data_IF_724918376202
#
_entry.id   IF_724918376202
#
_cell.length_a   1.000
_cell.length_b   1.000
_cell.length_c   1.000
_cell.angle_alpha   90.00
_cell.angle_beta   90.00
_cell.angle_gamma   90.00
#
_symmetry.space_group_name_H-M   'P 1'
#
loop_
_entity.id
_entity.type
_entity.pdbx_description
1 polymer ?
#
# COMPACT_ATOMS: atom_id res chain seq x y z
N UNK A 1 31.15 -4.81 33.31
CA UNK A 1 31.27 -5.64 31.93
C UNK A 1 30.60 -5.30 30.79
N UNK A 2 28.85 -5.28 31.62
CA UNK A 2 27.90 -5.46 30.65
C UNK A 2 28.08 -4.34 29.70
N UNK A 3 28.23 -2.78 30.14
CA UNK A 3 28.17 -1.09 29.75
C UNK A 3 28.87 -1.46 28.86
N UNK A 4 30.11 -1.87 28.20
CA UNK A 4 31.08 -1.91 27.43
C UNK A 4 30.51 -2.90 25.84
N UNK A 5 29.95 -4.20 26.38
CA UNK A 5 29.36 -4.56 24.85
C UNK A 5 28.43 -3.92 24.74
N UNK A 6 27.53 -3.22 25.20
CA UNK A 6 26.75 -2.83 24.80
C UNK A 6 27.09 -1.63 23.85
N UNK A 7 27.66 -0.80 24.01
CA UNK A 7 28.29 0.15 23.22
C UNK A 7 28.99 -0.67 21.51
N UNK A 8 30.16 -1.33 22.44
CA UNK A 8 30.36 -2.34 21.27
C UNK A 8 29.20 -2.59 20.17
N UNK A 9 28.46 -3.06 20.57
CA UNK A 9 27.23 -3.57 19.65
C UNK A 9 26.21 -2.83 19.10
N UNK A 10 25.99 -1.44 19.41
CA UNK A 10 25.88 -0.41 18.68
C UNK A 10 26.68 -0.05 17.51
N UNK A 11 27.74 0.45 17.63
CA UNK A 11 28.85 0.95 16.89
C UNK A 11 29.01 -0.39 15.81
N UNK A 12 28.71 -1.93 15.94
CA UNK A 12 29.27 -2.94 15.11
C UNK A 12 27.84 -3.34 14.04
N UNK A 13 26.69 -2.31 14.41
CA UNK A 13 25.57 -2.46 13.63
C UNK A 13 25.60 -2.25 12.31
N UNK A 14 25.80 -2.74 11.40
CA UNK A 14 25.49 -2.50 9.99
C UNK A 14 24.36 -1.98 9.42
N UNK A 15 24.61 -1.14 8.64
CA UNK A 15 23.81 -0.28 8.12
C UNK A 15 22.95 -1.58 7.47
N UNK A 16 20.93 -1.12 8.20
CA UNK A 16 20.10 -1.78 7.23
C UNK A 16 19.91 -1.57 5.98
N UNK A 17 20.09 -2.62 4.91
CA UNK A 17 19.58 -2.36 3.42
C UNK A 17 17.83 -2.11 3.20
N UNK A 18 17.54 -0.62 2.79
CA UNK A 18 16.31 -0.27 2.54
C UNK A 18 16.53 0.01 1.40
N UNK A 19 15.22 -1.38 0.93
CA UNK A 19 15.35 -1.05 -0.98
C UNK A 19 14.02 -0.35 -1.10
N UNK A 20 13.59 0.61 -2.37
CA UNK A 20 12.50 1.70 -2.75
C UNK A 20 11.49 0.19 -2.76
N UNK A 21 11.55 -0.88 -3.42
CA UNK A 21 10.46 -1.56 -3.74
C UNK A 21 11.00 -3.27 -3.76
N UNK A 22 9.66 -3.61 -3.73
CA UNK A 22 9.63 -5.18 -3.38
C UNK A 22 8.65 -5.90 -4.64
N UNK A 23 9.66 -7.02 -5.23
CA UNK A 23 9.67 -7.98 -6.19
C UNK A 23 9.61 -9.05 -5.86
N UNK A 24 8.44 -10.21 -6.07
CA UNK A 24 8.34 -11.08 -5.64
C UNK A 24 9.38 -11.81 -6.52
N UNK A 25 9.29 -11.81 -7.74
CA UNK A 25 10.49 -12.20 -9.25
C UNK A 25 10.82 -11.45 -9.83
N UNK A 26 11.80 -11.58 -9.65
CA UNK A 26 12.33 -10.78 -10.85
C UNK A 26 12.93 -9.14 -10.35
N UNK A 27 13.09 -8.84 -11.54
CA UNK A 27 14.00 -6.90 -10.83
C UNK A 27 12.47 -5.79 -10.87
N UNK A 28 12.87 -4.95 -9.80
CA UNK A 28 11.93 -4.06 -10.25
C UNK A 28 11.96 -2.98 -11.19
N UNK A 29 10.14 -3.07 -11.42
CA UNK A 29 9.94 -2.65 -13.07
C UNK A 29 10.15 -1.47 -12.89
N UNK A 30 10.03 -0.64 -12.11
CA UNK A 30 10.39 1.02 -11.66
C UNK A 30 11.65 1.64 -10.66
N UNK A 31 12.51 2.44 -11.27
CA UNK A 31 13.34 2.77 -10.71
C UNK A 31 13.31 3.79 -9.15
N UNK A 32 13.77 3.51 -8.47
CA UNK A 32 13.58 4.20 -6.98
C UNK A 32 13.00 5.63 -7.54
N UNK A 33 13.24 6.56 -8.36
CA UNK A 33 12.70 7.86 -8.36
C UNK A 33 11.52 8.40 -9.98
N UNK A 34 10.69 6.87 -9.77
CA UNK A 34 10.06 7.25 -10.80
C UNK A 34 8.75 8.22 -9.76
N UNK A 35 8.27 8.83 -10.75
CA UNK A 35 6.89 9.77 -10.41
C UNK A 35 5.65 9.01 -10.52
N UNK A 36 5.38 7.92 -11.45
CA UNK A 36 3.83 7.60 -11.95
C UNK A 36 4.19 6.40 -12.57
N UNK A 37 3.12 5.22 -12.57
CA UNK A 37 3.33 4.26 -12.88
C UNK A 37 2.87 4.56 -13.92
N UNK A 38 3.66 3.66 -15.27
CA UNK A 38 3.24 3.96 -16.73
C UNK A 38 1.75 3.60 -17.54
N UNK A 39 0.86 3.02 -16.44
CA UNK A 39 -0.74 3.18 -17.09
C UNK A 39 -1.12 4.81 -16.61
N UNK A 40 -0.65 5.59 -15.92
CA UNK A 40 -0.91 7.05 -15.31
C UNK A 40 -1.39 7.64 -16.23
N UNK A 41 -2.05 8.75 -16.59
CA UNK A 41 -2.06 10.27 -17.30
C UNK A 41 -1.63 11.20 -16.30
N UNK A 42 -0.08 11.63 -16.06
CA UNK A 42 -0.21 12.47 -15.39
C UNK A 42 -1.08 13.60 -15.63
N UNK A 43 -1.24 13.84 -16.94
CA UNK A 43 -2.14 14.92 -16.95
C UNK A 43 -3.57 15.08 -17.25
N UNK A 44 -3.81 14.17 -16.41
CA UNK A 44 -5.65 13.48 -16.38
C UNK A 44 -6.25 14.67 -15.62
N UNK A 45 -7.07 15.22 -16.45
CA UNK A 45 -8.27 16.21 -15.52
C UNK A 45 -8.74 15.91 -14.02
N UNK A 46 -8.89 16.67 -12.87
CA UNK A 46 -9.48 16.32 -11.78
C UNK A 46 -11.03 16.94 -11.54
N UNK A 47 -11.87 16.25 -10.93
CA UNK A 47 -13.22 16.65 -10.95
C UNK A 47 -14.10 15.58 -12.18
N UNK A 48 -15.65 15.89 -11.95
CA UNK A 48 -16.38 15.23 -12.58
C UNK A 48 -17.15 14.54 -11.22
N UNK A 49 -17.63 13.67 -11.95
CA UNK A 49 -18.62 12.03 -10.94
C UNK A 49 -18.58 11.13 -11.87
N UNK A 50 -17.85 9.82 -10.90
CA UNK A 50 -17.53 9.03 -10.90
C UNK A 50 -18.59 7.71 -10.93
N UNK A 51 -19.70 7.26 -11.35
CA UNK A 51 -21.65 6.65 -11.61
C UNK A 51 -20.38 4.68 -11.62
N UNK A 52 -20.57 4.49 -10.46
CA UNK A 52 -19.69 2.64 -10.37
C UNK A 52 -20.91 1.90 -10.06
N UNK A 53 -21.11 0.56 -10.82
CA UNK A 53 -22.11 -0.59 -10.41
C UNK A 53 -20.85 -1.43 -9.91
N UNK A 54 -21.45 -2.06 -8.77
CA UNK A 54 -20.78 -2.85 -7.82
C UNK A 54 -20.31 -4.05 -8.59
N UNK A 55 -18.77 -3.83 -8.81
CA UNK A 55 -18.09 -5.26 -9.06
C UNK A 55 -18.53 -6.91 -8.06
N UNK A 56 -19.01 -6.48 -7.06
CA UNK A 56 -19.17 -7.77 -5.92
C UNK A 56 -20.40 -8.53 -6.40
N UNK A 57 -20.61 -9.97 -6.16
CA UNK A 57 -21.79 -10.67 -6.13
C UNK A 57 -22.45 -10.19 -5.17
N UNK A 58 -22.34 -9.62 -4.45
CA UNK A 58 -22.97 -9.04 -3.14
C UNK A 58 -23.62 -8.03 -3.85
N UNK A 59 -24.80 -7.99 -3.95
CA UNK A 59 -25.42 -6.43 -4.28
C UNK A 59 -25.92 -5.26 -3.06
N UNK A 60 -25.92 -5.97 -1.74
CA UNK A 60 -26.15 -5.17 -0.63
C UNK A 60 -25.16 -4.79 0.71
N UNK A 61 -24.33 -3.86 1.20
CA UNK A 61 -24.04 -3.74 2.09
C UNK A 61 -24.79 -3.18 3.75
N UNK A 62 -24.44 -4.00 4.67
CA UNK A 62 -24.86 -3.83 5.80
C UNK A 62 -23.87 -2.92 6.93
N UNK A 63 -22.61 -2.96 6.66
CA UNK A 63 -21.64 -2.18 7.45
C UNK A 63 -20.89 -1.18 6.34
N UNK A 64 -20.30 -0.19 7.22
CA UNK A 64 -19.02 0.41 6.43
C UNK A 64 -17.61 -0.26 6.89
N UNK A 65 -17.24 -0.92 7.92
CA UNK A 65 -15.48 -1.44 8.50
C UNK A 65 -15.55 -2.84 7.62
N UNK A 66 -14.91 -2.88 6.86
CA UNK A 66 -14.01 -3.68 6.07
C UNK A 66 -13.15 -4.85 6.89
N UNK A 67 -12.65 -4.31 7.96
CA UNK A 67 -11.73 -4.93 8.34
C UNK A 67 -12.13 -5.97 9.70
N UNK A 68 -13.63 -6.22 9.76
CA UNK A 68 -14.23 -6.88 10.60
C UNK A 68 -14.68 -8.85 9.90
N UNK A 69 -14.71 -9.49 10.43
CA UNK A 69 -15.50 -10.72 9.52
C UNK A 69 -16.46 -10.82 9.62
N UNK A 70 -17.51 -10.50 10.18
CA UNK A 70 -19.06 -10.45 10.02
C UNK A 70 -19.96 -9.36 9.39
N UNK A 71 -20.69 -9.62 8.42
CA UNK A 71 -21.13 -8.19 7.79
C UNK A 71 -20.63 -8.67 6.08
N UNK A 72 -21.34 -7.69 5.35
CA UNK A 72 -20.78 -7.21 3.71
C UNK A 72 -20.44 -5.40 3.92
N UNK A 73 -19.08 -5.22 3.39
CA UNK A 73 -18.81 -4.11 3.00
C UNK A 73 -18.81 -3.28 1.73
N UNK A 74 -19.18 -2.28 1.19
CA UNK A 74 -20.00 -1.92 0.15
C UNK A 74 -18.35 -2.41 -0.99
N UNK A 75 -18.98 -2.70 -2.05
CA UNK A 75 -17.93 -2.43 -3.30
C UNK A 75 -16.63 -1.36 -3.02
N UNK A 76 -15.27 -1.27 -3.45
CA UNK A 76 -14.22 -0.73 -3.76
C UNK A 76 -14.20 0.34 -2.40
N UNK A 77 -15.02 0.57 -1.29
CA UNK A 77 -14.73 1.11 0.07
C UNK A 77 -13.24 1.10 0.49
N UNK A 78 -12.62 -0.61 0.66
CA UNK A 78 -11.19 -0.76 0.83
C UNK A 78 -9.88 0.61 -0.36
N UNK A 79 -10.93 0.42 -1.17
CA UNK A 79 -9.43 1.01 -2.51
C UNK A 79 -9.45 2.56 -2.35
N UNK A 80 -10.88 3.32 -2.38
CA UNK A 80 -10.84 4.91 -2.61
C UNK A 80 -10.78 5.57 -1.21
N UNK A 81 -11.12 4.95 -0.05
CA UNK A 81 -11.18 5.67 1.46
C UNK A 81 -9.95 4.70 2.23
N UNK A 82 -9.34 4.30 2.44
CA UNK A 82 -8.33 3.38 3.15
C UNK A 82 -6.93 3.49 2.39
N UNK A 83 -5.65 3.85 2.92
CA UNK A 83 -4.43 3.56 2.45
C UNK A 83 -3.60 2.34 3.90
N UNK A 84 -2.61 1.93 2.59
CA UNK A 84 -1.84 0.69 3.46
C UNK A 84 -0.29 1.12 4.08
#
# INVERSE_FOLDING_TARGET
>A
MQAGVLLVSLVLSSAAWAAHGYALWGTLKYPENFTHFGYVNPDAPKGGELRLVSNLRTSTFDKYNPFTLRGSAPAYLSNLMFDT
#
